data_IF_236699712328
#
_entry.id   IF_236699712328
#
_cell.length_a   1.000
_cell.length_b   1.000
_cell.length_c   1.000
_cell.angle_alpha   90.00
_cell.angle_beta   90.00
_cell.angle_gamma   90.00
#
_symmetry.space_group_name_H-M   'P 1'
#
loop_
_entity.id
_entity.type
_entity.pdbx_description
1 polymer ?
#
# COMPACT_ATOMS: atom_id res chain seq x y z
N UNK A 1 0.03 -16.10 -7.85
CA UNK A 1 1.12 -15.75 -7.90
C UNK A 1 1.73 -16.07 -9.02
N UNK A 2 1.35 -16.77 -10.08
CA UNK A 2 2.01 -17.29 -11.27
C UNK A 2 2.35 -16.64 -11.96
N UNK A 3 2.68 -15.17 -12.28
CA UNK A 3 2.51 -13.79 -13.22
C UNK A 3 4.17 -13.11 -12.54
N UNK A 4 4.03 -13.70 -11.42
CA UNK A 4 5.26 -12.79 -10.49
C UNK A 4 6.85 -13.56 -9.91
N UNK A 5 8.01 -13.08 -10.86
CA UNK A 5 9.02 -13.82 -10.65
C UNK A 5 9.69 -13.62 -9.38
N UNK A 6 9.57 -12.51 -9.20
CA UNK A 6 10.02 -11.94 -8.34
C UNK A 6 9.63 -11.86 -6.57
N UNK A 7 8.25 -12.18 -6.91
CA UNK A 7 7.55 -11.79 -5.38
C UNK A 7 6.68 -13.33 -5.20
N UNK A 8 7.23 -13.64 -4.15
CA UNK A 8 7.02 -15.09 -3.78
C UNK A 8 5.82 -14.97 -2.60
N UNK A 9 5.05 -16.00 -1.83
CA UNK A 9 4.13 -15.73 -0.89
C UNK A 9 4.33 -15.21 0.05
N UNK A 10 5.84 -15.80 0.66
CA UNK A 10 6.38 -15.07 1.78
C UNK A 10 7.08 -13.85 1.87
N UNK A 11 7.25 -13.61 0.64
CA UNK A 11 7.47 -11.83 0.64
C UNK A 11 6.61 -11.07 0.72
N UNK A 12 5.08 -11.62 0.53
CA UNK A 12 4.20 -10.93 0.40
C UNK A 12 3.82 -11.09 2.09
N UNK A 13 3.79 -12.21 2.81
CA UNK A 13 3.63 -12.32 3.62
C UNK A 13 4.34 -10.95 4.98
N UNK A 14 5.76 -11.13 4.43
CA UNK A 14 6.66 -9.82 5.18
C UNK A 14 6.37 -8.85 5.35
N UNK A 15 5.41 -8.38 3.75
CA UNK A 15 5.42 -7.60 3.54
C UNK A 15 3.80 -6.45 4.49
N UNK A 16 2.93 -7.98 4.44
CA UNK A 16 1.51 -7.80 5.08
C UNK A 16 1.50 -7.61 6.41
N UNK A 17 2.71 -8.10 7.45
CA UNK A 17 3.29 -7.69 8.72
C UNK A 17 3.55 -6.67 9.08
N UNK A 18 4.89 -5.92 7.63
CA UNK A 18 5.19 -4.22 8.17
C UNK A 18 3.83 -3.48 8.42
N UNK A 19 2.85 -4.07 7.23
CA UNK A 19 1.99 -3.23 7.16
C UNK A 19 0.74 -3.20 8.21
N UNK A 20 0.29 -4.10 8.86
CA UNK A 20 0.09 -4.64 10.52
C UNK A 20 0.62 -3.46 11.38
N UNK A 21 2.02 -3.82 11.11
CA UNK A 21 2.69 -2.65 12.26
C UNK A 21 2.81 -1.26 12.26
N UNK A 22 2.37 -0.89 10.48
CA UNK A 22 2.44 0.47 10.21
C UNK A 22 0.63 0.69 11.11
N UNK A 23 -0.01 0.06 10.40
CA UNK A 23 -1.62 0.04 10.69
C UNK A 23 -2.22 0.50 12.30
N UNK A 24 -1.38 -0.76 13.25
CA UNK A 24 -1.65 -0.22 14.92
C UNK A 24 -0.34 1.28 15.12
N UNK A 25 0.69 1.38 14.59
CA UNK A 25 1.18 2.98 14.71
C UNK A 25 0.54 4.24 14.17
N UNK A 26 -0.41 3.69 14.08
CA UNK A 26 -1.46 5.23 12.96
C UNK A 26 -2.87 4.83 13.75
N UNK A 27 -3.04 4.14 14.05
CA UNK A 27 -4.47 3.45 14.78
C UNK A 27 -5.83 3.49 14.44
N UNK A 28 -5.54 3.00 13.25
CA UNK A 28 -6.03 3.24 11.79
C UNK A 28 -7.53 1.76 11.59
N UNK A 29 -8.52 2.50 11.46
CA UNK A 29 -9.78 1.14 11.70
C UNK A 29 -9.23 -0.17 11.06
N UNK A 30 -9.47 -0.99 11.36
CA UNK A 30 -9.83 -2.37 10.83
C UNK A 30 -10.34 -2.69 9.29
N UNK A 31 -11.13 -2.03 9.17
CA UNK A 31 -11.31 -1.79 7.91
C UNK A 31 -10.51 -1.53 6.91
N UNK A 32 -10.25 -0.54 7.34
CA UNK A 32 -8.72 -0.10 6.59
C UNK A 32 -7.48 -0.69 6.23
N UNK A 33 -7.47 -2.14 7.09
CA UNK A 33 -6.17 -2.63 6.95
C UNK A 33 -6.56 -4.00 6.19
N UNK A 34 -8.04 -4.35 6.59
CA UNK A 34 -8.66 -5.41 5.46
C UNK A 34 -8.59 -4.74 3.46
N UNK A 35 -8.87 -3.42 3.59
CA UNK A 35 -9.09 -2.85 1.98
C UNK A 35 -7.29 -3.17 1.68
N UNK A 36 -6.72 -2.39 2.41
CA UNK A 36 -5.06 -2.65 2.02
C UNK A 36 -4.64 -3.98 1.75
N UNK A 37 -5.13 -5.08 2.80
CA UNK A 37 -4.72 -6.02 2.31
C UNK A 37 -5.34 -6.84 0.61
N UNK A 38 -6.87 -6.48 0.54
CA UNK A 38 -7.69 -6.92 -0.75
C UNK A 38 -7.01 -6.04 -1.95
N UNK A 39 -6.68 -4.83 -1.73
CA UNK A 39 -6.28 -3.75 -2.54
C UNK A 39 -4.85 -4.45 -3.32
N UNK A 40 -3.79 -4.89 -2.07
CA UNK A 40 -2.00 -5.74 -2.52
C UNK A 40 -2.44 -6.75 -3.33
N UNK A 41 -3.30 -8.10 -2.70
CA UNK A 41 -4.10 -9.34 -3.52
C UNK A 41 -4.34 -8.57 -4.93
N UNK A 42 -5.22 -7.88 -5.05
CA UNK A 42 -5.56 -7.76 -6.73
C UNK A 42 -4.68 -6.73 -7.76
N UNK A 43 -4.09 -6.56 -7.21
CA UNK A 43 -2.64 -5.41 -7.75
C UNK A 43 -1.73 -6.89 -8.20
N UNK A 44 -0.69 -7.42 -7.00
CA UNK A 44 0.01 -8.33 -7.46
C UNK A 44 -0.16 -9.23 -8.70
N UNK A 45 -1.34 -10.19 -8.36
CA UNK A 45 -1.66 -10.97 -10.10
C UNK A 45 -1.70 -10.10 -11.22
N UNK A 46 -1.92 -8.58 -11.80
CA UNK A 46 -2.18 -8.07 -12.78
C UNK A 46 -1.01 -7.39 -13.15
N UNK A 47 0.20 -6.78 -12.15
CA UNK A 47 1.21 -6.21 -12.50
C UNK A 47 2.09 -7.35 -12.19
N UNK A 48 3.36 -7.13 -12.82
CA UNK A 48 4.56 -7.78 -12.48
C UNK A 48 5.33 -6.31 -11.28
N UNK A 49 5.79 -6.75 -10.41
CA UNK A 49 6.40 -6.09 -9.43
C UNK A 49 7.78 -6.48 -9.07
N UNK A 50 8.75 -5.48 -9.02
CA UNK A 50 9.88 -6.29 -8.67
C UNK A 50 9.80 -5.69 -7.31
N UNK A 51 10.97 -6.70 -6.71
CA UNK A 51 10.76 -6.46 -4.99
C UNK A 51 10.62 -5.61 -4.18
N UNK A 52 11.95 -4.49 -4.82
CA UNK A 52 12.43 -3.21 -4.49
C UNK A 52 10.81 -2.25 -4.45
N UNK A 53 9.92 -2.23 -5.44
CA UNK A 53 8.82 -1.59 -5.24
C UNK A 53 7.98 -2.20 -4.34
N UNK A 54 7.91 -2.79 -3.79
CA UNK A 54 6.70 -3.87 -3.34
C UNK A 54 5.94 -2.98 -1.73
N UNK A 55 7.53 -2.41 -1.39
CA UNK A 55 6.76 -1.40 0.18
C UNK A 55 5.85 -0.38 -0.26
N UNK A 56 6.15 0.12 -1.56
CA UNK A 56 5.51 1.17 -2.38
C UNK A 56 4.30 0.96 -3.10
N UNK A 57 4.56 -0.65 -3.23
CA UNK A 57 2.65 -1.00 -3.48
C UNK A 57 1.82 -0.56 -2.26
N UNK A 58 2.30 -1.22 -0.80
CA UNK A 58 2.16 -1.75 -0.18
C UNK A 58 1.25 0.11 0.94
N UNK A 59 2.09 0.93 0.75
CA UNK A 59 2.03 1.97 1.06
C UNK A 59 0.92 2.88 0.05
N UNK A 60 0.48 2.73 -1.11
CA UNK A 60 -0.33 3.41 -1.88
C UNK A 60 -1.27 2.53 -1.56
N UNK A 61 -1.59 1.45 -1.54
CA UNK A 61 -2.47 0.63 -1.26
C UNK A 61 -2.95 0.83 0.21
N UNK A 62 -2.36 1.28 1.51
CA UNK A 62 -2.88 1.44 2.61
C UNK A 62 -3.50 3.05 2.60
N UNK A 63 -2.93 4.20 2.24
CA UNK A 63 -2.87 5.66 1.86
C UNK A 63 -4.71 5.33 1.02
N UNK A 64 -4.67 4.38 0.14
CA UNK A 64 -6.24 4.50 -0.61
C UNK A 64 -7.09 3.77 0.34
N UNK A 65 -6.61 2.83 1.00
CA UNK A 65 -8.31 2.51 1.87
C UNK A 65 -8.17 3.44 3.07
N UNK A 66 -7.08 4.01 3.67
CA UNK A 66 -7.40 5.33 4.52
C UNK A 66 -8.38 6.44 4.20
N UNK A 67 -8.03 6.70 2.46
CA UNK A 67 -8.90 7.55 2.07
C UNK A 67 -10.82 7.20 1.84
N UNK A 68 -10.74 5.95 1.88
CA UNK A 68 -12.67 5.76 1.69
C UNK A 68 -12.71 4.95 3.09
N UNK A 69 -11.92 4.08 4.37
CA UNK A 69 -12.59 3.86 5.60
C UNK A 69 -12.33 5.03 6.63
N UNK A 70 -11.41 5.57 6.45
CA UNK A 70 -11.12 6.87 7.96
C UNK A 70 -11.74 8.30 7.59
N UNK A 71 -12.51 8.54 8.80
CA UNK A 71 -12.95 10.23 8.56
C UNK A 71 -11.70 11.28 8.20
N UNK A 72 -10.61 10.90 9.32
CA UNK A 72 -9.34 11.69 8.86
C UNK A 72 -8.44 10.94 8.50
N UNK A 73 -7.68 11.02 7.13
CA UNK A 73 -6.74 10.38 6.71
C UNK A 73 -5.17 10.63 7.31
N UNK A 74 -4.54 10.08 7.77
CA UNK A 74 -3.39 10.18 8.09
C UNK A 74 -2.44 11.09 7.12
N UNK A 75 -1.65 12.42 7.96
CA UNK A 75 -1.16 13.25 6.92
C UNK A 75 0.16 12.42 6.17
N UNK A 76 0.12 12.57 5.16
CA UNK A 76 0.86 12.21 3.99
C UNK A 76 2.77 12.54 4.51
N UNK A 77 2.79 13.35 5.76
CA UNK A 77 4.10 13.72 6.38
C UNK A 77 4.40 12.77 7.18
N UNK A 78 3.57 11.82 7.88
CA UNK A 78 4.02 11.25 8.86
C UNK A 78 4.34 9.95 8.34
N UNK A 79 3.52 9.09 6.85
CA UNK A 79 4.11 8.19 6.03
C UNK A 79 5.26 8.12 6.51
N UNK A 80 6.20 10.17 5.73
CA UNK A 80 7.32 10.50 4.94
C UNK A 80 8.49 10.07 6.87
N UNK A 81 8.09 10.65 7.54
CA UNK A 81 9.10 10.34 8.91
C UNK A 81 8.50 9.08 9.32
N UNK A 82 7.72 7.90 8.94
CA UNK A 82 8.47 6.32 9.29
C UNK A 82 8.73 5.72 7.99
N UNK A 83 9.19 5.93 7.06
CA UNK A 83 9.69 5.98 5.81
C UNK A 83 11.41 6.19 5.74
N UNK A 84 12.04 6.69 6.80
CA UNK A 84 12.79 7.24 7.27
C UNK A 84 13.50 8.64 6.05
N UNK A 85 12.36 8.99 5.63
CA UNK A 85 13.02 10.08 4.37
C UNK A 85 13.06 9.39 2.89
N UNK A 86 12.95 7.99 3.03
CA UNK A 86 13.14 7.55 1.55
C UNK A 86 12.56 8.20 0.54
N UNK A 87 11.50 8.69 0.66
CA UNK A 87 10.49 9.27 -0.22
C UNK A 87 10.31 10.61 0.00
N UNK A 88 9.95 11.44 -1.24
CA UNK A 88 10.08 13.06 -0.94
C UNK A 88 8.29 13.11 -0.61
N UNK A 89 7.48 14.26 -0.54
CA UNK A 89 6.20 14.26 -0.48
C UNK A 89 5.22 14.80 -1.98
N UNK A 90 6.47 15.12 -3.03
CA UNK A 90 6.10 15.42 -4.33
C UNK A 90 5.87 13.60 -4.97
N UNK A 91 6.58 12.48 -4.62
CA UNK A 91 6.78 11.64 -5.64
C UNK A 91 5.65 10.55 -4.37
N UNK A 92 5.33 10.93 -2.75
CA UNK A 92 4.09 9.83 -2.50
C UNK A 92 2.22 10.84 -3.13
N UNK A 93 2.63 12.32 -3.25
CA UNK A 93 1.42 12.83 -4.06
C UNK A 93 1.46 12.29 -5.69
N UNK A 94 2.73 11.73 -6.39
CA UNK A 94 2.41 11.50 -7.62
C UNK A 94 1.78 10.46 -7.82
N UNK A 95 2.03 9.30 -6.91
CA UNK A 95 1.55 7.87 -6.90
C UNK A 95 0.06 8.55 -6.66
N UNK A 96 -0.45 8.90 -5.69
CA UNK A 96 -1.35 8.86 -5.50
C UNK A 96 -2.07 9.54 -6.28
N UNK A 97 -1.54 10.47 -7.09
CA UNK A 97 -3.02 11.09 -8.42
C UNK A 97 -2.59 10.01 -9.77
N UNK A 98 -1.40 8.83 -9.98
CA UNK A 98 -2.00 8.13 -10.32
C UNK A 98 -3.01 6.83 -10.21
N UNK A 99 -3.88 7.16 -9.11
CA UNK A 99 -5.03 6.33 -8.69
C UNK A 99 -5.75 5.96 -9.63
N UNK A 100 -5.82 6.17 -10.62
CA UNK A 100 -6.34 5.60 -12.10
C UNK A 100 -5.85 4.10 -12.03
N UNK A 101 -4.64 3.77 -12.09
CA UNK A 101 -4.22 1.98 -12.21
C UNK A 101 -4.73 1.10 -10.73
N UNK A 102 -5.36 1.46 -9.87
CA UNK A 102 -5.81 0.91 -8.81
C UNK A 102 -7.18 1.05 -8.75
N UNK A 103 -8.03 2.11 -8.76
CA UNK A 103 -9.44 2.27 -8.92
C UNK A 103 -10.40 1.36 -10.15
N UNK A 104 -9.61 1.17 -11.45
CA UNK A 104 -9.92 0.51 -12.04
C UNK A 104 -9.98 -0.51 -12.71
N UNK A 105 -9.64 -1.67 -11.59
CA UNK A 105 -10.06 -2.85 -11.51
C UNK A 105 -11.11 -3.39 -11.74
N UNK A 106 -11.79 -4.48 -12.59
CA UNK A 106 -13.04 -4.35 -13.12
C UNK A 106 -13.45 -5.86 -11.55
N UNK A 107 -14.39 -5.94 -11.30
CA UNK A 107 -14.91 -6.66 -10.64
C UNK A 107 -14.53 -8.34 -10.43
#
# INVERSE_FOLDING_TARGET
>A
MSQQRDITDRIRGILIDWLIEVHYKFELMEETLYLTVNLVDRFLPRRPVVRKNLQHVGITAMLLACKYEEVTVPIVNDFIVISDEAYTRSEVLDMVTNEHNFIYLPY
#
